data_IF_306337024380
#
_entry.id   IF_306337024380
#
_cell.length_a   1.000
_cell.length_b   1.000
_cell.length_c   1.000
_cell.angle_alpha   90.00
_cell.angle_beta   90.00
_cell.angle_gamma   90.00
#
_symmetry.space_group_name_H-M   'P 1'
#
loop_
_entity.id
_entity.type
_entity.pdbx_description
1 polymer ?
#
# COMPACT_ATOMS: atom_id res chain seq x y z
N UNK A 1 19.86 -2.34 13.59
CA UNK A 1 18.56 -2.49 13.94
C UNK A 1 18.27 -3.04 14.88
N UNK A 2 17.26 -2.81 15.79
CA UNK A 2 16.91 -3.82 16.92
C UNK A 2 15.49 -3.03 16.65
N UNK A 3 14.45 -4.73 16.34
CA UNK A 3 12.80 -4.50 15.85
C UNK A 3 12.72 -4.95 17.56
N UNK A 4 11.22 -4.66 17.82
CA UNK A 4 10.53 -5.12 18.75
C UNK A 4 9.82 -6.59 18.37
N UNK A 5 9.49 -6.01 16.82
CA UNK A 5 8.52 -7.12 15.57
C UNK A 5 9.50 -7.38 14.67
N UNK A 6 10.01 -8.62 14.87
CA UNK A 6 11.26 -8.99 13.80
C UNK A 6 10.63 -9.26 12.06
N UNK A 7 9.14 -9.90 12.81
CA UNK A 7 8.21 -9.81 11.57
C UNK A 7 7.90 -8.68 10.87
N UNK A 8 8.45 -8.09 10.80
CA UNK A 8 8.62 -6.90 10.13
C UNK A 8 9.00 -6.49 9.04
N UNK A 9 10.01 -7.39 9.21
CA UNK A 9 11.43 -6.57 8.47
C UNK A 9 11.44 -8.13 7.55
N UNK A 10 10.76 -8.05 6.38
CA UNK A 10 10.62 -8.92 4.99
C UNK A 10 11.70 -9.14 4.12
N UNK A 11 12.11 -10.24 3.68
CA UNK A 11 12.65 -10.47 2.38
C UNK A 11 12.41 -11.20 1.61
N UNK A 12 11.12 -11.44 1.43
CA UNK A 12 10.16 -12.07 0.31
C UNK A 12 9.50 -11.02 -0.42
N UNK A 13 9.02 -11.26 -1.42
CA UNK A 13 7.54 -10.53 -1.84
C UNK A 13 6.30 -11.30 -1.58
N UNK A 14 4.99 -10.32 -1.41
CA UNK A 14 3.47 -11.23 -0.97
C UNK A 14 3.01 -10.85 -2.52
N UNK A 15 3.10 -12.13 -2.57
CA UNK A 15 1.94 -12.48 -3.80
C UNK A 15 0.97 -13.40 -3.59
N UNK A 16 -0.29 -12.50 -3.77
CA UNK A 16 -1.68 -13.94 -3.31
C UNK A 16 -1.47 -14.42 -1.89
N UNK A 17 -0.96 -13.86 -0.90
CA UNK A 17 -0.70 -13.86 0.31
C UNK A 17 0.20 -14.87 1.00
N UNK A 18 0.88 -15.56 -0.38
CA UNK A 18 2.04 -16.54 -0.52
C UNK A 18 3.46 -14.99 -0.20
N UNK A 19 4.27 -15.67 0.92
CA UNK A 19 5.55 -15.02 0.41
C UNK A 19 6.38 -15.77 -0.11
N UNK A 20 6.97 -15.25 -1.05
CA UNK A 20 7.58 -15.99 -2.47
C UNK A 20 9.42 -15.51 -3.24
N UNK A 21 9.75 -15.42 -3.94
CA UNK A 21 10.67 -15.73 -4.47
C UNK A 21 12.04 -15.80 -3.36
N UNK A 22 13.37 -15.86 -4.30
CA UNK A 22 14.70 -16.37 -3.65
C UNK A 22 15.58 -14.99 -3.34
N UNK A 23 16.13 -14.85 -2.31
CA UNK A 23 16.55 -13.35 -2.27
C UNK A 23 17.77 -13.14 -2.94
N UNK A 24 18.43 -12.66 -4.11
CA UNK A 24 19.49 -12.48 -4.40
C UNK A 24 19.60 -11.07 -4.74
N UNK A 25 19.24 -10.17 -4.42
CA UNK A 25 19.50 -8.79 -4.52
C UNK A 25 19.89 -8.45 -3.31
N UNK A 26 21.22 -7.84 -2.62
CA UNK A 26 21.35 -7.41 -1.33
C UNK A 26 21.00 -6.02 -1.08
N UNK A 27 19.96 -5.30 0.05
CA UNK A 27 19.86 -4.63 0.46
C UNK A 27 20.76 -3.89 1.43
N UNK A 28 21.35 -2.73 1.19
CA UNK A 28 22.35 -1.54 2.01
C UNK A 28 22.07 -1.07 2.46
N UNK A 29 23.07 -0.54 4.08
CA UNK A 29 22.82 0.51 4.75
C UNK A 29 23.47 1.70 4.01
N UNK A 30 22.79 2.83 3.38
CA UNK A 30 23.58 3.56 2.65
C UNK A 30 25.13 4.52 3.78
N UNK A 31 24.66 4.65 5.26
CA UNK A 31 25.32 5.08 6.25
C UNK A 31 26.76 4.35 6.11
N UNK A 32 26.57 2.70 6.47
CA UNK A 32 27.61 2.21 6.87
C UNK A 32 28.17 1.13 5.87
N UNK A 33 27.25 1.07 4.42
CA UNK A 33 27.66 0.02 3.21
C UNK A 33 27.64 -1.75 3.85
N UNK A 34 26.99 -1.74 5.05
CA UNK A 34 26.58 -2.81 5.11
C UNK A 34 25.51 -3.74 4.77
N UNK A 35 25.07 -4.82 4.88
CA UNK A 35 24.04 -6.00 3.81
C UNK A 35 22.87 -5.88 5.48
N UNK A 36 22.07 -5.09 5.12
CA UNK A 36 20.91 -5.41 5.73
C UNK A 36 20.05 -6.54 5.39
N UNK A 37 19.87 -7.19 4.48
CA UNK A 37 19.31 -8.11 4.11
C UNK A 37 19.31 -8.28 2.25
N UNK A 38 18.72 -9.68 2.10
CA UNK A 38 18.53 -9.87 0.45
C UNK A 38 16.90 -9.73 0.18
N UNK A 39 16.89 -9.29 -0.89
CA UNK A 39 15.60 -9.11 -1.72
C UNK A 39 15.35 -10.28 -2.87
N UNK A 40 14.08 -10.73 -3.21
CA UNK A 40 14.31 -11.22 -4.84
C UNK A 40 13.99 -10.21 -5.74
N UNK A 41 14.56 -10.59 -7.08
CA UNK A 41 14.30 -10.03 -8.10
C UNK A 41 13.51 -10.24 -9.15
N UNK A 42 12.34 -10.31 -8.47
CA UNK A 42 11.00 -10.86 -9.94
C UNK A 42 10.91 -10.14 -11.20
N UNK A 43 11.15 -10.60 -12.14
CA UNK A 43 10.97 -11.14 -13.45
C UNK A 43 9.21 -10.68 -13.63
N UNK A 44 9.01 -10.53 -15.15
CA UNK A 44 7.48 -10.45 -15.44
C UNK A 44 6.76 -11.47 -15.13
N UNK A 45 6.95 -12.82 -15.30
CA UNK A 45 5.99 -13.92 -15.34
C UNK A 45 5.57 -13.64 -13.68
N UNK A 46 6.35 -13.24 -12.68
CA UNK A 46 5.88 -13.06 -10.79
C UNK A 46 5.03 -11.99 -11.50
N UNK A 47 5.26 -10.89 -11.84
CA UNK A 47 4.43 -9.02 -12.08
C UNK A 47 3.19 -10.36 -12.86
N UNK A 48 3.20 -11.05 -13.49
CA UNK A 48 1.28 -11.40 -14.29
C UNK A 48 0.90 -11.74 -13.24
N UNK A 49 1.58 -13.17 -12.56
CA UNK A 49 0.92 -13.79 -11.27
C UNK A 49 -0.01 -12.36 -10.50
N UNK A 50 0.87 -11.75 -10.08
CA UNK A 50 0.57 -10.75 -9.35
C UNK A 50 -0.53 -9.83 -9.81
N UNK A 51 -0.27 -8.93 -10.69
CA UNK A 51 -1.59 -8.40 -11.75
C UNK A 51 -2.89 -9.65 -11.61
N UNK A 52 -2.57 -11.12 -12.20
CA UNK A 52 -3.85 -12.06 -11.81
C UNK A 52 -4.35 -12.72 -10.58
N UNK A 53 -3.32 -12.72 -9.13
CA UNK A 53 -4.41 -12.65 -7.96
C UNK A 53 -4.80 -11.63 -7.81
N UNK A 54 -4.26 -10.19 -8.02
CA UNK A 54 -5.20 -9.32 -7.69
C UNK A 54 -6.40 -8.97 -8.35
N UNK A 55 -6.35 -9.32 -9.60
CA UNK A 55 -7.60 -9.54 -10.73
C UNK A 55 -8.53 -10.87 -9.73
N UNK A 56 -8.19 -11.86 -9.35
CA UNK A 56 -9.28 -12.69 -8.72
C UNK A 56 -9.17 -12.31 -7.30
N UNK A 57 -8.86 -11.47 -6.56
CA UNK A 57 -9.14 -10.71 -5.09
C UNK A 57 -10.25 -9.46 -5.53
N UNK A 58 -10.59 -9.24 -6.88
CA UNK A 58 -11.34 -7.70 -6.84
C UNK A 58 -12.54 -8.24 -6.90
N UNK A 59 -13.31 -8.59 -7.09
CA UNK A 59 -14.75 -9.42 -7.08
C UNK A 59 -15.33 -9.35 -5.39
N UNK A 60 -14.44 -9.92 -4.53
CA UNK A 60 -14.27 -10.14 -3.28
C UNK A 60 -14.54 -8.93 -2.62
N UNK A 61 -13.44 -7.99 -3.13
CA UNK A 61 -12.95 -6.65 -2.31
C UNK A 61 -14.07 -5.58 -2.83
N UNK A 62 -14.23 -5.41 -4.45
CA UNK A 62 -15.20 -4.42 -4.11
C UNK A 62 -16.76 -4.94 -4.05
N UNK A 63 -17.12 -5.92 -3.55
CA UNK A 63 -18.14 -6.58 -3.03
C UNK A 63 -18.57 -6.11 -1.61
N UNK A 64 -17.38 -6.09 -0.66
CA UNK A 64 -17.89 -5.36 0.70
C UNK A 64 -18.08 -3.71 0.65
N UNK A 65 -18.96 -3.75 2.13
CA UNK A 65 -19.46 -2.34 1.48
C UNK A 65 -18.42 -1.17 2.20
N UNK A 66 -18.86 0.62 1.83
CA UNK A 66 -17.64 1.46 2.06
C UNK A 66 -17.28 1.43 3.33
N UNK A 67 -17.87 0.79 4.61
CA UNK A 67 -17.91 0.61 5.90
C UNK A 67 -17.17 -0.72 6.56
N UNK A 68 -17.13 -1.43 5.79
CA UNK A 68 -15.78 -2.85 5.96
C UNK A 68 -15.15 -2.11 5.23
N UNK A 69 -14.48 -1.64 4.45
CA UNK A 69 -13.13 -1.40 3.83
C UNK A 69 -12.86 -0.79 4.74
N UNK A 70 -13.32 0.38 5.50
CA UNK A 70 -13.21 1.61 5.89
C UNK A 70 -12.54 1.22 7.42
N UNK A 71 -13.57 0.05 8.07
CA UNK A 71 -12.73 -0.55 9.29
C UNK A 71 -11.51 -1.60 8.66
N UNK A 72 -11.44 -1.85 7.39
CA UNK A 72 -10.03 -2.32 7.31
C UNK A 72 -8.71 -1.41 6.85
N UNK A 73 -9.16 -0.39 6.70
CA UNK A 73 -7.98 0.61 6.24
C UNK A 73 -7.86 1.73 7.62
N UNK A 74 -8.78 1.54 8.54
CA UNK A 74 -8.83 2.01 9.74
C UNK A 74 -7.39 1.00 11.16
N UNK A 75 -8.01 -0.19 10.84
CA UNK A 75 -7.25 -0.71 11.67
C UNK A 75 -5.80 -0.68 11.33
N UNK A 76 -5.04 -0.75 9.72
CA UNK A 76 -3.93 -0.33 9.05
C UNK A 76 -3.33 0.48 9.75
N UNK A 77 -4.12 1.70 9.77
CA UNK A 77 -3.59 3.06 10.34
C UNK A 77 -3.03 2.47 12.01
N UNK A 78 -4.56 2.12 12.65
CA UNK A 78 -3.60 1.90 13.87
C UNK A 78 -2.35 0.46 14.06
N UNK A 79 -2.21 0.05 13.34
CA UNK A 79 -1.24 -1.04 13.36
C UNK A 79 0.11 -0.80 12.92
N UNK A 80 0.12 0.83 11.95
CA UNK A 80 1.39 1.56 11.96
C UNK A 80 1.90 2.43 12.60
N UNK A 81 0.66 2.87 13.53
CA UNK A 81 0.70 3.67 14.62
C UNK A 81 1.93 2.79 15.66
N UNK A 82 1.03 1.74 15.83
CA UNK A 82 1.53 0.77 16.97
C UNK A 82 2.82 0.11 16.86
N UNK A 83 2.94 0.10 15.63
CA UNK A 83 4.75 0.12 15.05
C UNK A 83 5.91 0.69 14.35
N UNK A 84 5.36 1.96 15.04
CA UNK A 84 5.97 3.48 14.41
C UNK A 84 7.82 3.10 14.61
N UNK A 85 8.05 3.21 15.65
CA UNK A 85 9.49 2.65 15.95
C UNK A 85 10.06 1.70 15.28
N UNK A 86 9.86 0.85 15.10
CA UNK A 86 10.12 -0.46 14.21
C UNK A 86 10.38 -0.20 12.53
N UNK A 87 9.17 0.34 11.79
CA UNK A 87 8.74 0.74 10.63
C UNK A 87 10.08 2.18 10.49
N UNK A 88 10.40 2.84 11.24
CA UNK A 88 10.82 3.82 11.68
C UNK A 88 12.36 3.54 11.03
N UNK A 89 12.91 2.59 11.99
CA UNK A 89 14.38 1.80 12.25
C UNK A 89 14.35 1.40 10.92
N UNK A 90 13.46 1.00 10.51
CA UNK A 90 13.56 -0.48 9.06
C UNK A 90 14.16 1.21 8.33
N UNK A 91 13.41 2.04 8.19
CA UNK A 91 13.30 3.01 6.97
C UNK A 91 14.59 3.46 6.89
N UNK A 92 14.91 3.99 8.10
CA UNK A 92 16.29 4.91 8.34
C UNK A 92 17.30 3.78 7.58
N UNK A 93 17.25 2.70 8.17
CA UNK A 93 18.27 1.48 7.62
C UNK A 93 18.07 1.51 6.10
N UNK A 94 17.23 1.33 5.37
CA UNK A 94 17.31 1.12 4.22
C UNK A 94 17.64 2.02 3.09
N UNK A 95 17.21 3.61 3.54
CA UNK A 95 17.08 4.74 3.03
C UNK A 95 18.37 5.91 3.49
N UNK A 96 18.31 5.59 4.59
CA UNK A 96 19.42 6.63 5.27
C UNK A 96 18.84 7.48 6.07
N UNK A 97 17.97 8.47 6.03
CA UNK A 97 17.22 8.81 6.22
C UNK A 97 17.35 9.40 7.99
N UNK A 98 17.88 10.42 8.85
CA UNK A 98 18.09 10.90 10.07
C UNK A 98 16.22 9.85 10.88
N UNK A 99 16.49 9.18 11.85
CA UNK A 99 15.64 8.63 12.76
C UNK A 99 14.30 9.32 12.90
N UNK A 100 14.55 11.03 12.93
CA UNK A 100 13.58 11.79 13.91
C UNK A 100 12.89 11.69 12.43
N UNK A 101 13.23 11.88 11.72
CA UNK A 101 12.49 12.46 9.86
C UNK A 101 11.79 11.08 9.42
N UNK A 102 12.20 9.79 9.61
CA UNK A 102 12.16 8.94 9.46
C UNK A 102 10.29 7.79 10.77
N UNK A 103 10.63 9.02 11.53
CA UNK A 103 9.26 8.53 12.66
C UNK A 103 8.28 9.38 12.38
N UNK A 104 8.80 10.82 11.56
CA UNK A 104 7.69 11.79 10.75
C UNK A 104 7.06 11.37 9.61
N UNK A 105 8.05 10.12 8.83
CA UNK A 105 7.48 10.01 7.36
C UNK A 105 6.13 8.43 7.89
N UNK A 106 6.59 8.16 8.66
CA UNK A 106 5.92 6.96 9.03
C UNK A 106 4.28 7.35 10.12
N UNK A 107 3.94 8.49 10.40
CA UNK A 107 3.08 9.00 11.03
C UNK A 107 1.97 9.98 9.84
N UNK A 108 3.09 10.26 8.92
CA UNK A 108 2.55 10.89 7.54
C UNK A 108 1.92 10.28 6.27
N UNK A 109 2.26 8.75 6.49
CA UNK A 109 2.19 7.55 5.44
C UNK A 109 0.89 7.39 5.99
N UNK A 110 1.18 6.99 8.01
CA UNK A 110 -0.39 6.45 8.37
C UNK A 110 -1.40 7.63 8.12
N UNK A 111 -1.40 8.78 8.32
CA UNK A 111 -2.07 10.23 8.07
C UNK A 111 -3.42 9.63 6.62
N UNK A 112 -2.29 9.24 5.55
CA UNK A 112 -2.98 9.17 4.30
C UNK A 112 -3.91 7.74 4.48
N UNK A 113 -3.58 6.72 5.14
CA UNK A 113 -4.59 5.51 5.17
C UNK A 113 -5.57 6.03 6.61
N UNK A 114 -5.44 6.90 7.01
CA UNK A 114 -6.67 7.28 8.03
C UNK A 114 -7.64 7.79 7.20
N UNK A 115 -6.84 8.90 6.70
CA UNK A 115 -7.94 10.03 5.66
C UNK A 115 -8.65 9.16 4.58
N UNK A 116 -8.32 8.02 3.91
CA UNK A 116 -9.12 7.33 2.91
C UNK A 116 -9.86 6.40 3.48
N UNK A 117 -9.50 6.19 4.86
CA UNK A 117 -10.51 5.50 5.86
C UNK A 117 -11.94 5.78 5.81
N UNK A 118 -11.72 6.86 6.12
CA UNK A 118 -12.92 8.52 6.16
C UNK A 118 -13.85 8.12 5.30
N UNK A 119 -12.35 8.72 3.77
CA UNK A 119 -13.10 9.24 2.49
C UNK A 119 -13.73 7.61 2.38
N UNK A 120 -13.63 6.54 2.48
CA UNK A 120 -14.49 5.22 1.80
C UNK A 120 -15.67 5.26 1.78
N UNK A 121 -16.36 6.13 2.91
CA UNK A 121 -17.40 6.19 3.08
C UNK A 121 -18.44 7.36 2.25
N UNK A 122 -17.60 8.00 1.60
CA UNK A 122 -18.08 9.61 1.12
C UNK A 122 -17.75 9.24 -0.13
N UNK A 123 -17.77 8.24 -1.31
CA UNK A 123 -17.73 7.84 -2.67
C UNK A 123 -19.12 8.01 -3.40
N UNK A 124 -19.86 9.56 -3.33
CA UNK A 124 -21.41 9.47 -3.67
C UNK A 124 -21.00 9.55 -5.03
N UNK A 125 -22.43 9.01 -5.61
CA UNK A 125 -22.66 9.66 -7.26
C UNK A 125 -23.53 10.73 -7.05
N UNK A 126 -24.36 11.23 -8.07
CA UNK A 126 -24.82 12.20 -8.59
C UNK A 126 -26.17 12.06 -9.35
N UNK A 127 -26.95 12.86 -8.76
CA UNK A 127 -28.47 13.08 -9.36
C UNK A 127 -28.42 14.80 -10.38
N UNK A 128 -28.74 14.12 -11.81
CA UNK A 128 -28.66 14.82 -12.83
C UNK A 128 -29.74 15.13 -13.33
N UNK A 129 -30.29 16.96 -13.88
CA UNK A 129 -31.59 16.77 -14.51
C UNK A 129 -31.59 16.13 -15.77
N UNK A 130 -32.43 15.69 -15.88
CA UNK A 130 -32.91 14.80 -17.51
C UNK A 130 -33.40 16.04 -18.48
N UNK A 131 -32.80 15.90 -19.85
CA UNK A 131 -34.05 16.45 -20.38
C UNK A 131 -35.04 16.38 -21.25
N UNK A 132 -35.28 15.49 -20.69
CA UNK A 132 -36.38 14.26 -20.69
C UNK A 132 -37.55 14.52 -19.43
N UNK A 133 -38.65 14.84 -19.67
CA UNK A 133 -39.42 15.01 -18.21
C UNK A 133 -40.00 13.80 -17.71
N UNK A 134 -39.73 12.64 -18.63
CA UNK A 134 -39.44 11.39 -17.81
C UNK A 134 -38.38 10.20 -17.62
N UNK A 135 -37.43 11.17 -17.57
CA UNK A 135 -36.62 10.62 -17.27
C UNK A 135 -35.66 10.98 -15.95
N UNK A 136 -34.83 10.38 -15.27
CA UNK A 136 -33.73 10.53 -13.76
C UNK A 136 -32.28 10.20 -14.77
N UNK A 137 -31.20 10.90 -14.43
CA UNK A 137 -30.13 10.51 -14.96
C UNK A 137 -29.04 10.66 -13.65
N UNK A 138 -28.55 9.10 -13.06
CA UNK A 138 -27.85 8.82 -11.84
C UNK A 138 -26.86 8.22 -12.19
N UNK A 139 -25.70 9.06 -11.54
CA UNK A 139 -24.45 8.98 -12.29
C UNK A 139 -23.95 7.82 -10.62
N UNK A 140 -23.35 7.15 -11.08
CA UNK A 140 -22.56 6.04 -9.92
C UNK A 140 -21.21 5.73 -9.80
N UNK A 141 -20.46 5.71 -9.13
CA UNK A 141 -18.87 6.02 -8.89
C UNK A 141 -18.59 4.03 -8.46
N UNK A 142 -17.70 3.60 -9.65
CA UNK A 142 -17.74 2.54 -9.46
C UNK A 142 -15.77 2.50 -9.72
N UNK A 143 -15.03 0.78 -8.63
CA UNK A 143 -14.06 0.81 -9.02
C UNK A 143 -13.30 0.41 -10.35
N UNK A 144 -12.10 1.10 -10.65
CA UNK A 144 -11.70 0.90 -11.86
C UNK A 144 -11.50 -0.65 -12.13
N UNK A 145 -10.95 -1.26 -10.93
CA UNK A 145 -10.14 -2.76 -11.06
C UNK A 145 -9.31 -3.03 -10.22
N UNK A 146 -7.82 -3.44 -10.82
CA UNK A 146 -6.68 -3.86 -10.65
C UNK A 146 -5.88 -2.54 -11.02
N UNK A 147 -5.33 -2.07 -10.17
CA UNK A 147 -4.40 -0.56 -9.53
C UNK A 147 -2.82 -0.97 -10.27
N UNK A 148 -2.23 -0.36 -10.40
CA UNK A 148 -0.33 -0.58 -10.63
C UNK A 148 0.18 0.72 -9.34
N UNK A 149 0.87 0.64 -8.68
CA UNK A 149 1.71 1.63 -8.29
C UNK A 149 3.55 1.01 -8.23
N UNK A 150 4.06 1.92 -8.96
CA UNK A 150 5.60 2.22 -8.90
C UNK A 150 5.96 3.19 -7.93
N UNK A 151 6.84 2.82 -6.98
CA UNK A 151 6.99 4.20 -6.17
C UNK A 151 8.48 4.70 -5.75
N UNK A 152 8.90 5.58 -5.86
CA UNK A 152 10.39 6.02 -5.73
C UNK A 152 11.03 5.72 -4.21
N UNK A 153 12.38 5.49 -3.79
CA UNK A 153 12.95 5.46 -2.76
C UNK A 153 13.14 6.53 -1.59
N UNK A 154 12.78 7.72 -2.02
CA UNK A 154 12.62 9.17 -1.11
C UNK A 154 11.75 9.15 -0.17
N UNK A 155 10.57 8.93 -0.40
CA UNK A 155 9.15 8.38 0.42
C UNK A 155 8.84 6.78 1.22
N UNK A 156 9.65 6.35 1.03
CA UNK A 156 9.17 4.54 0.25
C UNK A 156 7.83 4.55 1.60
N UNK A 157 7.85 4.88 2.37
CA UNK A 157 6.08 4.40 3.06
C UNK A 157 5.45 5.26 2.74
N UNK A 158 5.26 6.54 2.53
CA UNK A 158 4.38 7.79 2.17
C UNK A 158 4.29 7.57 0.99
N UNK A 159 5.32 7.82 0.24
CA UNK A 159 4.66 6.69 -1.39
C UNK A 159 3.73 5.90 -1.73
N UNK A 160 3.92 4.83 -0.69
CA UNK A 160 2.33 3.66 -1.08
C UNK A 160 1.68 3.79 -0.07
N UNK A 161 1.62 4.34 0.75
CA UNK A 161 0.17 4.90 1.79
C UNK A 161 -0.96 5.92 0.72
N UNK A 162 -0.39 6.75 0.14
CA UNK A 162 -1.04 7.64 -1.02
C UNK A 162 -1.60 7.12 -1.85
N UNK A 163 -1.03 5.90 -2.01
CA UNK A 163 -1.29 5.28 -3.49
C UNK A 163 -2.48 4.20 -3.61
N UNK A 164 -1.84 3.64 -2.28
CA UNK A 164 -2.52 2.69 -1.64
C UNK A 164 -4.15 2.39 -0.79
N UNK A 165 -3.56 3.45 -0.05
CA UNK A 165 -4.92 4.44 0.77
C UNK A 165 -6.43 4.66 -0.42
N UNK A 166 -6.33 5.57 -0.84
CA UNK A 166 -7.39 5.32 -2.03
C UNK A 166 -7.66 4.68 -3.02
N UNK A 167 -7.22 3.85 -3.47
CA UNK A 167 -7.44 2.40 -4.65
C UNK A 167 -8.22 1.58 -3.42
N UNK A 168 -7.92 1.42 -2.79
CA UNK A 168 -8.58 0.17 -1.61
C UNK A 168 -9.84 0.79 -1.29
N UNK A 169 -10.05 1.87 -0.83
CA UNK A 169 -10.95 2.73 -0.04
C UNK A 169 -11.89 3.20 -1.00
N UNK A 170 -11.83 2.73 -2.58
CA UNK A 170 -12.81 3.40 -3.79
C UNK A 170 -13.29 1.59 -3.80
N UNK A 171 -12.42 0.81 -3.48
CA UNK A 171 -12.46 -0.88 -3.92
C UNK A 171 -11.73 -1.54 -4.92
N UNK A 172 -11.08 -1.04 -5.57
CA UNK A 172 -9.47 -1.55 -6.25
C UNK A 172 -8.74 -2.41 -5.17
N UNK A 173 -8.30 -3.39 -6.23
CA UNK A 173 -6.93 -4.46 -5.94
C UNK A 173 -5.86 -3.59 -6.46
N UNK A 174 -4.47 -3.69 -5.68
CA UNK A 174 -3.18 -3.13 -6.42
C UNK A 174 -2.31 -3.94 -6.77
N UNK A 175 -1.12 -3.91 -7.48
CA UNK A 175 -0.14 -4.44 -7.31
C UNK A 175 0.68 -2.91 -7.24
N UNK A 176 1.95 -3.62 -6.48
CA UNK A 176 2.65 -2.29 -6.02
C UNK A 176 4.22 -3.19 -6.37
N UNK A 177 4.74 -1.95 -6.66
CA UNK A 177 6.60 -2.10 -6.69
C UNK A 177 6.99 -1.40 -6.34
N UNK A 178 7.88 -1.68 -5.40
CA UNK A 178 9.21 -0.36 -4.37
C UNK A 178 10.00 -0.23 -5.15
N UNK A 179 10.55 0.47 -4.95
CA UNK A 179 11.53 1.06 -5.37
C UNK A 179 12.96 -0.49 -4.89
N UNK A 180 13.92 -0.75 -5.57
CA UNK A 180 14.96 -1.73 -5.18
C UNK A 180 15.99 -1.32 -3.98
N UNK A 181 16.02 0.24 -3.80
CA UNK A 181 16.61 0.67 -2.57
C UNK A 181 15.82 0.49 -1.14
N UNK A 182 14.70 0.66 -1.02
CA UNK A 182 13.88 0.56 0.00
C UNK A 182 12.88 -0.28 -0.19
N UNK A 183 12.88 -1.97 -0.22
CA UNK A 183 11.63 -2.82 -0.64
C UNK A 183 10.64 -3.15 0.57
#
# INVERSE_FOLDING_TARGET
MKLSEPRLFRTQCLINGVWTGTSDDAIYDPATGDILGKVPRLGREAAEEAVAAAHAALPAWRAKTAKERSAILRRWFDLIIIHQEDLAQILTAEQGKPITEARGEIVYAGSFIEFYAEEAKRIYGETLPSPKTDGRILVLRQPLGVVAAITPWNFPAAMIARKVGPALAVGCTMVLKPAPETP
#
